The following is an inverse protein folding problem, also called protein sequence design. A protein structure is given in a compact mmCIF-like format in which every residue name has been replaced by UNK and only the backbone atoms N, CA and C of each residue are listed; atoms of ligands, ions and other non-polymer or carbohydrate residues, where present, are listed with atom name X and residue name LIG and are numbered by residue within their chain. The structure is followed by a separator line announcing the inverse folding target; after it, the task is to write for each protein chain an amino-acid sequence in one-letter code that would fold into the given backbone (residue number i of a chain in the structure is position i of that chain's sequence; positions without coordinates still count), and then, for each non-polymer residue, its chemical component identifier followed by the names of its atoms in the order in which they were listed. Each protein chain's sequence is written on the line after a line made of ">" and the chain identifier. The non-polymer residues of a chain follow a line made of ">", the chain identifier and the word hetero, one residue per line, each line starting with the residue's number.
data_IF_985549676406
#
_entry.id   IF_985549676406
#
_cell.length_a   1.000
_cell.length_b   1.000
_cell.length_c   1.000
_cell.angle_alpha   90.00
_cell.angle_beta   90.00
_cell.angle_gamma   90.00
#
_symmetry.space_group_name_H-M   'P 1'
#
loop_
_entity.id
_entity.type
_entity.pdbx_description
1 polymer ?
#
# COMPACT_ATOMS: atom_id res chain seq x y z
N UNK A 1 15.45 -5.94 20.29
CA UNK A 1 14.96 -4.97 19.43
C UNK A 1 13.73 -5.61 18.39
N UNK A 2 12.43 -4.71 18.14
CA UNK A 2 12.03 -6.31 16.82
C UNK A 2 11.93 -4.88 15.62
N UNK A 3 11.74 -5.24 14.52
CA UNK A 3 11.38 -4.77 13.55
C UNK A 3 10.70 -4.81 12.71
N UNK A 4 9.36 -4.41 12.38
CA UNK A 4 8.60 -4.26 11.16
C UNK A 4 8.59 -3.31 10.02
N UNK A 5 7.64 -3.93 9.27
CA UNK A 5 8.01 -3.39 7.47
C UNK A 5 6.45 -2.91 7.50
N UNK A 6 6.41 -1.66 7.02
CA UNK A 6 5.24 -1.11 6.48
C UNK A 6 5.55 -1.55 5.03
N UNK A 7 4.32 -2.36 4.34
CA UNK A 7 4.13 -2.39 3.21
C UNK A 7 3.36 -1.46 2.55
N UNK A 8 3.49 -1.09 1.14
CA UNK A 8 2.52 0.46 0.06
C UNK A 8 1.79 -0.21 -0.40
N UNK A 9 0.55 -0.45 0.61
CA UNK A 9 -0.94 -0.85 0.35
C UNK A 9 -1.53 0.34 0.96
N UNK A 10 -2.37 1.09 -0.33
CA UNK A 10 -3.50 2.10 0.07
C UNK A 10 -2.81 3.40 1.06
N UNK A 11 -1.60 3.37 0.33
CA UNK A 11 -0.54 5.08 0.59
C UNK A 11 -0.50 5.89 -0.50
N UNK A 12 -0.55 5.14 -1.39
CA UNK A 12 -1.02 5.99 -2.92
C UNK A 12 -1.78 7.17 -2.71
N UNK A 13 -1.10 7.90 -3.48
CA UNK A 13 -2.48 9.82 -3.57
C UNK A 13 -2.78 10.24 -1.90
N UNK A 14 -2.12 9.43 -1.19
CA UNK A 14 -2.05 10.49 0.11
C UNK A 14 -0.79 10.78 0.90
N UNK A 15 0.29 9.48 0.84
CA UNK A 15 1.62 9.63 1.34
C UNK A 15 2.56 9.69 0.22
N UNK A 16 1.93 9.08 -0.69
CA UNK A 16 3.52 8.88 -1.99
C UNK A 16 1.85 9.39 -3.38
N UNK A 17 3.51 9.75 -4.42
CA UNK A 17 2.41 10.22 -5.70
C UNK A 17 2.10 8.97 -6.42
N UNK A 18 1.07 9.01 -7.45
CA UNK A 18 0.66 8.33 -7.78
C UNK A 18 1.27 8.43 -9.44
N UNK A 19 1.61 7.56 -10.35
CA UNK A 19 1.87 5.69 -9.30
C UNK A 19 2.62 5.65 -8.74
N UNK A 20 3.08 4.71 -7.58
CA UNK A 20 3.93 4.24 -6.31
C UNK A 20 4.03 2.78 -6.32
N UNK A 21 3.37 2.00 -5.55
CA UNK A 21 3.57 0.28 -6.00
C UNK A 21 2.40 -0.43 -6.07
N UNK A 22 2.13 -1.07 -6.77
CA UNK A 22 1.41 -2.51 -7.45
C UNK A 22 1.81 -3.77 -6.10
N UNK A 23 0.20 -4.75 -6.47
CA UNK A 23 0.46 -5.45 -5.38
C UNK A 23 1.64 -6.24 -5.25
N UNK A 24 2.28 -6.35 -6.29
CA UNK A 24 3.34 -7.72 -6.73
C UNK A 24 4.38 -6.95 -6.23
N UNK A 25 4.74 -5.71 -5.96
CA UNK A 25 5.80 -4.99 -5.20
C UNK A 25 5.41 -4.88 -3.79
N UNK A 26 4.35 -5.10 -3.05
CA UNK A 26 3.80 -5.07 -1.99
C UNK A 26 4.35 -6.73 -1.20
N UNK A 27 3.76 -7.45 -2.47
CA UNK A 27 3.98 -9.37 -1.99
C UNK A 27 5.69 -9.23 -2.21
N UNK A 28 6.45 -9.07 -2.70
CA UNK A 28 7.62 -8.61 -2.63
C UNK A 28 8.33 -8.37 -1.39
N UNK A 29 8.18 -7.50 -1.06
CA UNK A 29 8.83 -6.55 0.20
C UNK A 29 8.47 -7.43 1.54
N UNK A 30 6.77 -7.86 1.50
CA UNK A 30 6.60 -9.23 2.43
C UNK A 30 7.33 -9.91 2.73
N UNK A 31 7.55 -10.67 1.55
CA UNK A 31 8.37 -12.08 1.40
C UNK A 31 9.90 -11.74 1.58
N UNK A 32 10.68 -10.36 1.89
CA UNK A 32 11.91 -10.58 1.45
C UNK A 32 11.90 -9.62 3.15
N UNK A 33 10.85 -9.56 3.73
CA UNK A 33 10.77 -8.76 5.28
C UNK A 33 10.83 -10.52 5.84
N UNK A 34 10.09 -11.18 5.45
CA UNK A 34 10.10 -12.78 6.05
C UNK A 34 11.38 -13.07 5.83
N UNK A 35 12.52 -13.28 4.54
CA UNK A 35 13.28 -14.14 4.84
C UNK A 35 14.54 -12.82 5.24
N UNK A 36 14.74 -11.71 5.84
CA UNK A 36 15.14 -11.30 6.40
C UNK A 36 15.50 -11.15 8.10
N UNK A 37 14.09 -12.00 8.20
CA UNK A 37 13.83 -11.84 9.55
C UNK A 37 12.67 -10.81 10.69
N UNK A 38 12.33 -9.95 9.57
CA UNK A 38 11.32 -8.71 10.38
C UNK A 38 10.39 -9.38 11.41
N UNK A 39 10.39 -9.03 12.16
CA UNK A 39 9.01 -9.24 13.43
C UNK A 39 7.46 -9.37 12.84
N UNK A 40 7.21 -8.62 11.75
CA UNK A 40 6.25 -8.06 11.63
C UNK A 40 6.12 -7.41 10.03
N UNK A 41 4.98 -7.85 9.48
CA UNK A 41 4.78 -7.16 8.13
C UNK A 41 3.13 -6.16 8.20
N UNK A 42 2.92 -4.51 8.21
CA UNK A 42 2.05 -3.96 8.46
C UNK A 42 1.43 -3.20 7.09
N UNK A 43 0.39 -3.82 6.43
CA UNK A 43 -0.46 -2.90 5.26
C UNK A 43 -1.41 -1.54 6.30
N UNK A 44 -1.86 -0.35 5.45
CA UNK A 44 -2.35 0.19 5.51
C UNK A 44 -3.65 -0.01 4.72
N UNK A 45 -5.14 0.09 5.71
CA UNK A 45 -5.97 -0.57 4.82
C UNK A 45 -7.24 0.60 4.47
N UNK A 46 -8.13 0.85 3.88
CA UNK A 46 -9.22 1.60 3.71
C UNK A 46 -10.18 0.92 2.97
N UNK A 47 -11.67 1.34 3.13
CA UNK A 47 -12.36 0.64 3.21
C UNK A 47 -12.89 1.14 1.42
N UNK A 48 -12.35 2.04 1.15
CA UNK A 48 -12.48 2.48 -0.70
C UNK A 48 -11.50 3.89 -0.46
N UNK A 49 -10.86 3.90 -1.94
CA UNK A 49 -10.09 5.34 -2.10
C UNK A 49 -10.91 6.74 -1.34
N UNK A 50 -10.22 7.53 -0.76
CA UNK A 50 -11.00 8.57 -0.51
C UNK A 50 -11.37 9.57 -1.55
N UNK A 51 -12.52 9.99 -1.50
CA UNK A 51 -12.35 10.78 -2.20
C UNK A 51 -11.78 12.21 -3.12
N UNK A 52 -11.21 12.76 -1.93
CA UNK A 52 -10.42 13.71 -2.54
C UNK A 52 -9.00 13.13 -3.14
N UNK A 53 -8.66 12.05 -2.94
CA UNK A 53 -7.78 11.27 -4.36
C UNK A 53 -8.51 10.91 -5.47
N UNK A 54 -9.94 10.49 -5.27
CA UNK A 54 -10.17 10.01 -6.85
C UNK A 54 -10.42 11.22 -7.58
N UNK A 55 -10.61 12.67 -7.08
CA UNK A 55 -10.51 13.89 -7.68
C UNK A 55 -9.79 14.28 -8.33
N UNK A 56 -8.18 14.06 -7.75
CA UNK A 56 -7.36 14.30 -7.82
C UNK A 56 -6.21 14.19 -9.26
N UNK A 57 -6.72 12.75 -9.33
CA UNK A 57 -6.23 12.08 -9.86
C UNK A 57 -7.01 11.35 -11.79
N UNK A 58 -6.33 11.44 -12.69
CA UNK A 58 -7.27 10.92 -14.15
C UNK A 58 -7.30 9.08 -13.81
N UNK A 59 -6.78 8.80 -12.80
CA UNK A 59 -6.39 7.35 -12.77
C UNK A 59 -6.25 7.35 -11.26
N UNK A 60 -7.19 7.17 -10.52
CA UNK A 60 -7.00 6.59 -8.62
C UNK A 60 -6.45 5.72 -8.37
N UNK A 61 -5.65 5.75 -7.71
CA UNK A 61 -5.24 4.33 -7.11
C UNK A 61 -6.41 3.29 -6.69
N UNK A 62 -6.66 1.79 -6.50
CA UNK A 62 -7.65 1.32 -6.47
C UNK A 62 -7.88 1.19 -4.94
N UNK A 63 -6.87 1.27 -4.66
CA UNK A 63 -5.93 0.51 -3.12
C UNK A 63 -6.63 -1.04 -2.72
N UNK A 64 -7.03 -1.50 -4.08
CA UNK A 64 -7.25 -3.06 -3.64
C UNK A 64 -9.01 -2.90 -2.76
N UNK A 65 -9.73 -1.72 -3.28
CA UNK A 65 -10.84 -1.79 -2.47
C UNK A 65 -11.80 -2.62 -3.00
N UNK A 66 -12.76 -3.08 -2.83
CA UNK A 66 -14.19 -4.15 -3.64
C UNK A 66 -14.98 -3.23 -3.87
N UNK A 67 -15.08 -1.87 -3.69
CA UNK A 67 -16.31 -0.85 -3.78
C UNK A 67 -15.78 0.04 -5.42
N UNK A 68 -14.57 -0.40 -5.91
CA UNK A 68 -14.31 0.61 -7.08
C UNK A 68 -14.60 -0.22 -8.77
#
# INVERSE_FOLDING_TARGET
>A
VRFGLGVPTATEGMMYPVPYAGIEEAVRLATEAEALGYDSVWGNDHVSTQSYVRREYDQPPSFFDPLT
#
